data_IF_165731929888
#
_entry.id   IF_165731929888
#
_cell.length_a   1.000
_cell.length_b   1.000
_cell.length_c   1.000
_cell.angle_alpha   90.00
_cell.angle_beta   90.00
_cell.angle_gamma   90.00
#
_symmetry.space_group_name_H-M   'P 1'
#
loop_
_entity.id
_entity.type
_entity.pdbx_description
1 polymer ?
#
# COMPACT_ATOMS: atom_id res chain seq x y z
N UNK A 1 35.37 9.74 -2.72
CA UNK A 1 34.23 9.97 -3.41
C UNK A 1 33.52 9.74 -4.46
N UNK A 2 32.50 9.71 -4.79
CA UNK A 2 31.58 9.52 -5.91
C UNK A 2 30.63 10.61 -6.52
N UNK A 3 31.13 11.36 -7.49
CA UNK A 3 30.82 12.70 -8.87
C UNK A 3 29.27 11.81 -8.88
N UNK A 4 27.99 12.84 -8.95
CA UNK A 4 26.69 12.15 -9.25
C UNK A 4 25.75 13.51 -9.75
N UNK A 5 25.66 13.32 -11.20
CA UNK A 5 24.60 14.66 -11.91
C UNK A 5 23.73 15.42 -10.97
N UNK A 6 23.61 15.07 -9.96
CA UNK A 6 22.77 15.79 -8.78
C UNK A 6 22.67 15.45 -7.98
N UNK A 7 23.11 16.50 -6.86
CA UNK A 7 23.32 16.18 -5.28
C UNK A 7 22.91 17.57 -4.46
N UNK A 8 21.89 17.03 -3.53
CA UNK A 8 21.45 18.10 -2.48
C UNK A 8 21.33 17.85 -0.96
N UNK A 9 20.61 17.99 -0.30
CA UNK A 9 20.66 17.68 1.05
C UNK A 9 19.33 16.56 0.96
N UNK A 10 19.81 15.41 0.94
CA UNK A 10 18.76 13.99 0.91
C UNK A 10 17.81 14.22 -0.24
N UNK A 11 18.16 14.55 -1.33
CA UNK A 11 17.75 14.38 -2.40
C UNK A 11 18.65 14.22 -3.90
N UNK A 12 18.21 13.71 -4.69
CA UNK A 12 19.53 13.55 -6.30
C UNK A 12 19.30 12.76 -6.56
N UNK A 13 20.11 12.13 -7.90
CA UNK A 13 20.50 10.93 -8.28
C UNK A 13 21.68 10.18 -7.38
N UNK A 14 21.64 8.76 -7.06
CA UNK A 14 22.79 7.96 -6.74
C UNK A 14 23.00 6.98 -7.37
N UNK A 15 23.71 6.68 -8.04
CA UNK A 15 24.11 5.01 -8.02
C UNK A 15 25.82 4.97 -8.16
N UNK A 16 26.19 3.89 -6.66
CA UNK A 16 27.56 3.39 -6.77
C UNK A 16 27.81 2.62 -7.42
N UNK A 17 29.03 2.51 -8.11
CA UNK A 17 29.65 1.42 -8.47
C UNK A 17 29.91 0.50 -7.84
N UNK A 18 29.51 -0.93 -8.21
CA UNK A 18 29.65 -1.61 -7.69
C UNK A 18 31.54 -2.74 -8.09
N UNK A 19 31.60 -3.37 -6.76
CA UNK A 19 33.09 -4.18 -7.29
C UNK A 19 32.91 -4.80 -8.66
N UNK A 20 34.35 -4.69 -9.11
CA UNK A 20 34.56 -5.32 -10.19
C UNK A 20 34.26 -4.64 -11.91
N UNK A 21 33.24 -3.25 -11.38
CA UNK A 21 33.05 -2.11 -12.47
C UNK A 21 34.65 -1.34 -12.67
N UNK A 22 35.04 -0.89 -13.74
CA UNK A 22 36.09 0.10 -14.28
C UNK A 22 35.66 1.48 -14.08
N UNK A 23 36.34 2.15 -13.23
CA UNK A 23 35.57 3.56 -12.76
C UNK A 23 36.74 4.58 -13.29
N UNK A 24 36.46 5.76 -13.55
CA UNK A 24 37.19 6.72 -14.00
C UNK A 24 37.45 7.38 -12.61
N UNK A 25 38.83 7.70 -12.39
CA UNK A 25 39.64 8.45 -11.42
C UNK A 25 40.09 9.91 -11.65
N UNK A 26 39.42 10.92 -10.90
CA UNK A 26 40.25 12.17 -11.08
C UNK A 26 40.86 12.77 -9.50
N UNK A 27 41.78 13.36 -9.75
CA UNK A 27 42.54 13.77 -8.59
C UNK A 27 41.86 15.51 -7.95
N UNK A 28 41.56 15.99 -7.16
CA UNK A 28 41.36 16.92 -6.95
C UNK A 28 42.54 17.95 -7.06
N UNK A 29 42.49 19.08 -7.41
CA UNK A 29 43.83 19.63 -7.76
C UNK A 29 45.09 19.26 -7.72
N UNK A 30 44.94 18.01 -8.26
CA UNK A 30 46.29 17.31 -8.53
C UNK A 30 47.04 16.23 -7.69
N UNK A 31 46.10 16.43 -6.00
CA UNK A 31 46.49 15.43 -4.84
C UNK A 31 45.95 14.05 -5.40
N UNK A 32 46.93 13.22 -5.08
CA UNK A 32 46.82 11.95 -5.29
C UNK A 32 45.89 11.48 -3.98
N UNK A 33 46.09 12.23 -2.54
CA UNK A 33 45.27 11.90 -1.74
C UNK A 33 43.72 12.15 -1.41
N UNK A 34 43.81 12.98 -2.84
CA UNK A 34 41.68 13.68 -3.02
C UNK A 34 40.90 12.92 -4.28
N UNK A 35 41.15 11.46 -4.51
CA UNK A 35 40.64 10.66 -5.62
C UNK A 35 39.00 11.23 -5.88
N UNK A 36 38.14 11.29 -6.52
CA UNK A 36 37.26 11.37 -7.04
C UNK A 36 36.58 10.52 -8.20
N UNK A 37 35.72 9.87 -7.53
CA UNK A 37 34.97 8.77 -9.39
C UNK A 37 34.22 9.66 -9.78
N UNK A 38 34.79 9.88 -11.71
CA UNK A 38 33.60 10.81 -12.00
C UNK A 38 32.47 10.01 -13.19
N UNK A 39 32.58 8.51 -12.88
CA UNK A 39 32.10 7.53 -13.96
C UNK A 39 32.73 6.39 -14.15
N UNK A 40 31.82 5.62 -14.81
CA UNK A 40 32.33 4.08 -15.20
C UNK A 40 32.50 4.14 -16.62
N UNK A 41 33.32 2.83 -16.82
CA UNK A 41 33.90 2.56 -18.21
C UNK A 41 32.97 0.98 -18.83
N UNK A 42 32.82 1.09 -20.10
CA UNK A 42 32.55 -0.50 -20.60
C UNK A 42 33.57 -1.05 -20.73
N UNK A 43 33.97 -1.96 -20.80
CA UNK A 43 34.92 -3.21 -21.56
C UNK A 43 34.81 -4.15 -22.04
N UNK A 44 35.57 -4.79 -22.46
CA UNK A 44 35.02 -6.20 -22.86
C UNK A 44 34.62 -7.23 -21.98
N UNK A 45 35.12 -7.13 -20.92
CA UNK A 45 34.52 -8.64 -19.75
C UNK A 45 32.97 -7.55 -19.34
N UNK A 46 33.31 -6.29 -19.05
CA UNK A 46 31.73 -5.82 -18.56
C UNK A 46 31.32 -5.19 -19.90
N UNK A 47 30.65 -5.56 -20.61
CA UNK A 47 29.68 -4.86 -22.02
C UNK A 47 28.69 -4.18 -21.50
N UNK A 48 28.42 -3.29 -22.77
CA UNK A 48 27.19 -2.37 -22.33
C UNK A 48 26.00 -3.72 -22.74
N UNK A 49 24.12 -3.24 -22.00
CA UNK A 49 23.57 -3.82 -21.42
C UNK A 49 23.24 -4.60 -23.07
N UNK A 50 23.00 -3.89 -24.08
CA UNK A 50 22.60 -4.67 -25.46
C UNK A 50 24.02 -4.08 -26.54
N UNK A 51 23.94 -5.15 -27.15
CA UNK A 51 25.02 -5.24 -28.49
C UNK A 51 24.65 -3.78 -29.07
N UNK A 52 25.96 -3.44 -29.72
CA UNK A 52 26.15 -2.32 -30.48
C UNK A 52 26.84 -2.72 -32.09
N UNK A 53 26.35 -2.22 -32.74
CA UNK A 53 25.75 -1.15 -33.24
C UNK A 53 23.88 -1.23 -33.48
N UNK A 54 23.67 -3.04 -33.32
CA UNK A 54 22.20 -3.25 -33.32
C UNK A 54 21.39 -2.45 -32.88
N UNK A 55 21.76 -2.12 -31.63
CA UNK A 55 20.61 -1.57 -30.47
C UNK A 55 20.76 0.18 -30.21
N UNK A 56 21.56 1.27 -31.10
CA UNK A 56 22.04 2.03 -30.96
C UNK A 56 20.89 3.43 -31.09
N UNK A 57 19.69 3.01 -30.87
CA UNK A 57 18.61 3.82 -30.58
C UNK A 57 17.57 4.11 -29.74
N UNK A 58 18.23 2.66 -28.74
CA UNK A 58 18.14 2.22 -27.49
C UNK A 58 19.12 3.17 -26.34
N UNK A 59 17.68 3.81 -25.76
CA UNK A 59 18.57 4.30 -24.34
C UNK A 59 18.17 3.38 -22.91
N UNK A 60 19.14 3.07 -21.78
CA UNK A 60 18.10 2.03 -20.97
C UNK A 60 18.68 2.43 -19.52
N UNK A 61 18.75 2.46 -18.53
CA UNK A 61 18.92 2.20 -17.57
C UNK A 61 18.23 0.99 -16.87
N UNK A 62 19.36 -0.07 -16.71
CA UNK A 62 19.50 -1.50 -16.19
C UNK A 62 20.16 -1.74 -14.86
N UNK A 63 19.66 -2.16 -13.94
CA UNK A 63 19.80 -2.59 -12.39
C UNK A 63 20.09 -4.42 -12.40
N UNK A 64 21.32 -4.90 -11.72
CA UNK A 64 20.99 -6.47 -11.33
C UNK A 64 20.73 -6.21 -9.86
N UNK A 65 20.18 -7.93 -9.67
CA UNK A 65 19.87 -8.34 -7.90
C UNK A 65 21.53 -8.26 -7.43
N UNK A 66 21.37 -8.07 -6.15
CA UNK A 66 22.44 -8.17 -5.45
C UNK A 66 22.03 -8.65 -4.11
N UNK A 67 22.68 -9.51 -3.43
CA UNK A 67 23.90 -10.46 -4.00
C UNK A 67 24.04 -11.54 -4.91
N UNK A 68 24.72 -11.34 -6.40
CA UNK A 68 24.16 -12.31 -7.42
C UNK A 68 22.81 -13.24 -7.55
N UNK A 69 22.00 -13.20 -8.64
CA UNK A 69 20.71 -13.61 -8.69
C UNK A 69 20.12 -14.11 -10.01
N UNK A 70 20.60 -13.67 -11.17
CA UNK A 70 20.01 -13.42 -12.40
C UNK A 70 18.81 -12.24 -12.38
N UNK A 71 18.42 -11.59 -11.73
CA UNK A 71 17.48 -10.66 -11.45
C UNK A 71 17.98 -9.65 -12.03
N UNK A 72 17.15 -8.53 -12.51
CA UNK A 72 16.97 -6.92 -12.92
C UNK A 72 16.33 -6.18 -12.63
N UNK A 73 16.23 -4.85 -12.90
CA UNK A 73 15.30 -3.70 -13.17
C UNK A 73 15.90 -2.93 -14.44
N UNK A 74 14.72 -2.36 -14.62
CA UNK A 74 15.10 -1.91 -16.21
C UNK A 74 14.29 -0.80 -16.83
N UNK A 75 14.57 0.42 -16.91
CA UNK A 75 14.06 1.27 -17.47
C UNK A 75 14.65 1.29 -19.00
N UNK A 76 13.80 1.05 -20.06
CA UNK A 76 14.46 0.87 -21.81
C UNK A 76 13.24 2.15 -22.44
N UNK A 77 14.54 3.03 -23.15
CA UNK A 77 13.37 3.54 -24.55
C UNK A 77 13.79 3.37 -25.56
N UNK A 78 13.55 2.88 -26.70
CA UNK A 78 13.99 2.43 -28.28
C UNK A 78 12.62 3.51 -28.90
N UNK A 79 13.77 4.00 -29.40
CA UNK A 79 13.22 5.26 -30.80
C UNK A 79 13.50 4.51 -32.05
N UNK A 80 13.77 3.70 -32.54
CA UNK A 80 13.47 3.41 -33.64
C UNK A 80 12.40 3.51 -34.29
N UNK A 81 12.48 3.93 -35.19
CA UNK A 81 10.75 4.63 -36.11
C UNK A 81 10.33 3.24 -36.27
N UNK A 82 9.20 3.25 -36.28
CA UNK A 82 7.90 2.44 -36.77
C UNK A 82 8.18 0.79 -34.99
N UNK A 83 8.80 1.15 -34.35
CA UNK A 83 8.84 0.18 -33.08
C UNK A 83 9.59 0.82 -31.59
N UNK A 84 9.01 2.44 -31.58
CA UNK A 84 8.91 3.24 -30.28
C UNK A 84 8.54 2.10 -29.22
N UNK A 85 9.08 2.44 -28.19
CA UNK A 85 8.96 1.42 -26.90
C UNK A 85 8.97 2.10 -26.04
N UNK A 86 8.37 2.42 -25.05
CA UNK A 86 9.10 2.65 -23.42
C UNK A 86 9.08 1.44 -22.93
N UNK A 87 9.74 0.46 -22.04
CA UNK A 87 9.65 -0.68 -21.71
C UNK A 87 10.13 -0.63 -20.31
N UNK A 88 9.05 -1.10 -18.93
CA UNK A 88 9.39 -0.89 -17.70
C UNK A 88 9.67 -2.25 -16.54
N UNK A 89 10.88 -2.88 -16.40
CA UNK A 89 10.33 -4.13 -16.00
C UNK A 89 10.88 -3.75 -13.88
N UNK A 90 9.99 -4.48 -13.25
CA UNK A 90 10.32 -4.93 -11.96
C UNK A 90 10.69 -5.92 -11.35
N UNK A 91 11.59 -6.46 -11.23
CA UNK A 91 12.34 -8.28 -10.72
C UNK A 91 10.75 -8.51 -9.92
N UNK A 92 10.38 -7.53 -9.16
CA UNK A 92 9.38 -8.61 -7.70
C UNK A 92 8.62 -7.34 -7.52
N UNK A 93 8.35 -6.21 -7.24
CA UNK A 93 7.75 -5.48 -6.68
C UNK A 93 7.38 -3.95 -7.75
N UNK A 94 6.12 -3.41 -8.25
CA UNK A 94 6.09 -2.20 -8.48
C UNK A 94 4.59 -1.62 -7.36
N UNK A 95 5.73 -0.28 -7.10
CA UNK A 95 4.84 0.78 -6.21
C UNK A 95 4.56 1.95 -6.94
N UNK A 96 3.59 2.48 -7.12
CA UNK A 96 3.43 3.69 -8.06
C UNK A 96 2.31 4.25 -7.07
N UNK A 97 2.96 5.57 -6.18
CA UNK A 97 2.21 6.60 -5.38
C UNK A 97 1.97 7.77 -5.91
N UNK A 98 0.66 8.03 -6.16
CA UNK A 98 0.51 9.28 -7.29
C UNK A 98 -0.36 10.51 -5.91
N UNK A 99 -0.12 11.10 -5.32
CA UNK A 99 -0.53 12.21 -4.53
C UNK A 99 -1.81 13.43 -4.61
N UNK A 100 -2.00 13.12 -5.89
CA UNK A 100 -3.02 13.80 -6.88
C UNK A 100 -3.88 13.08 -7.79
N UNK A 101 -3.53 13.65 -9.19
CA UNK A 101 -3.90 13.10 -10.34
C UNK A 101 -3.52 12.14 -10.99
N UNK A 102 -4.15 11.04 -11.08
CA UNK A 102 -3.29 10.27 -12.54
C UNK A 102 -4.32 9.77 -13.38
N UNK A 103 -3.90 10.15 -15.05
CA UNK A 103 -4.33 10.37 -15.94
C UNK A 103 -3.65 9.43 -17.13
N UNK A 104 -4.52 8.33 -17.49
CA UNK A 104 -4.15 7.45 -19.01
C UNK A 104 -5.05 7.56 -19.96
N UNK A 105 -4.18 7.77 -20.91
CA UNK A 105 -4.67 7.52 -22.08
C UNK A 105 -3.97 6.45 -22.91
N UNK A 106 -5.46 5.68 -23.41
CA UNK A 106 -4.71 4.72 -24.45
C UNK A 106 -5.13 5.31 -26.05
N UNK A 107 -4.53 5.04 -26.68
CA UNK A 107 -5.08 5.43 -28.39
C UNK A 107 -5.20 4.07 -29.05
N UNK A 108 -5.00 2.73 -28.57
CA UNK A 108 -5.27 1.61 -29.33
C UNK A 108 -5.98 0.30 -28.04
N UNK A 109 -5.31 -0.56 -27.92
CA UNK A 109 -5.75 -1.65 -26.99
C UNK A 109 -5.00 -1.17 -25.64
N UNK A 110 -5.52 -1.87 -24.42
CA UNK A 110 -5.34 -2.17 -23.47
C UNK A 110 -5.68 -3.41 -22.44
N UNK A 111 -4.10 -4.20 -22.32
CA UNK A 111 -4.18 -5.50 -22.02
C UNK A 111 -3.88 -5.43 -20.24
N UNK A 112 -4.39 -6.03 -19.45
CA UNK A 112 -4.28 -6.70 -17.95
C UNK A 112 -4.27 -7.70 -17.91
N UNK A 113 -3.21 -8.39 -17.43
CA UNK A 113 -3.34 -9.24 -16.63
C UNK A 113 -2.59 -9.68 -15.36
N UNK A 114 -3.29 -10.36 -14.51
CA UNK A 114 -3.23 -10.33 -13.16
C UNK A 114 -3.37 -11.74 -13.01
N UNK A 115 -2.13 -12.61 -12.61
CA UNK A 115 -2.22 -14.17 -12.42
C UNK A 115 -2.98 -14.76 -10.75
N UNK A 116 -3.11 -13.77 -10.31
CA UNK A 116 -3.89 -14.04 -9.17
C UNK A 116 -4.95 -13.52 -8.76
N UNK A 117 -4.61 -12.26 -7.38
CA UNK A 117 -5.77 -11.53 -7.02
C UNK A 117 -5.47 -10.00 -7.26
N UNK A 118 -6.73 -9.33 -7.56
CA UNK A 118 -6.96 -8.11 -7.74
C UNK A 118 -8.07 -7.33 -6.98
N UNK A 119 -7.12 -6.57 -6.33
CA UNK A 119 -8.02 -5.79 -5.31
C UNK A 119 -8.25 -4.07 -5.88
N UNK A 120 -9.85 -3.72 -5.78
CA UNK A 120 -10.03 -2.37 -5.88
C UNK A 120 -10.58 -1.89 -4.99
N UNK A 121 -10.05 -0.46 -4.24
CA UNK A 121 -10.86 0.37 -3.37
C UNK A 121 -11.32 1.83 -4.25
N UNK A 122 -12.63 1.82 -4.38
CA UNK A 122 -13.42 3.41 -4.73
C UNK A 122 -13.61 4.14 -3.53
N UNK A 123 -13.30 5.08 -3.00
CA UNK A 123 -13.76 6.17 -1.80
C UNK A 123 -14.89 7.01 -2.52
N UNK A 124 -15.06 6.86 -3.12
CA UNK A 124 -15.99 7.99 -4.22
C UNK A 124 -16.67 7.28 -5.29
N UNK A 125 -17.35 7.24 -6.46
CA UNK A 125 -18.09 7.04 -7.31
C UNK A 125 -16.91 6.95 -8.37
N UNK A 126 -17.34 5.71 -9.04
CA UNK A 126 -17.16 5.07 -9.77
C UNK A 126 -18.46 5.16 -11.54
N UNK A 127 -17.66 6.07 -12.41
CA UNK A 127 -18.21 6.30 -13.12
C UNK A 127 -17.10 4.94 -15.08
N UNK A 128 -18.35 4.34 -14.96
CA UNK A 128 -17.99 3.92 -16.35
C UNK A 128 -18.85 3.65 -17.76
N UNK A 129 -18.27 4.03 -18.79
CA UNK A 129 -19.10 3.94 -20.09
C UNK A 129 -18.40 2.85 -21.42
N UNK A 130 -19.14 1.99 -21.51
CA UNK A 130 -18.79 1.30 -22.36
C UNK A 130 -19.50 1.46 -24.18
N UNK A 131 -18.98 1.74 -24.84
CA UNK A 131 -19.84 2.03 -26.66
C UNK A 131 -20.45 0.50 -26.69
N UNK A 132 -19.33 0.00 -27.09
CA UNK A 132 -19.61 -1.40 -27.41
C UNK A 132 -20.32 -2.46 -26.67
N UNK A 133 -19.95 -3.39 -26.61
CA UNK A 133 -19.95 -4.70 -26.05
C UNK A 133 -19.30 -4.81 -24.81
N UNK A 134 -20.32 -5.15 -23.78
CA UNK A 134 -19.18 -5.59 -22.28
C UNK A 134 -19.79 -7.23 -22.03
N UNK A 135 -18.49 -7.61 -21.94
CA UNK A 135 -18.68 -9.52 -21.40
C UNK A 135 -17.56 -9.52 -20.86
N UNK A 136 -18.55 -9.98 -19.60
CA UNK A 136 -17.95 -10.68 -18.28
C UNK A 136 -17.59 -11.94 -18.24
N UNK A 137 -16.88 -12.68 -17.50
CA UNK A 137 -17.65 -14.35 -16.93
C UNK A 137 -16.80 -14.00 -15.94
N UNK A 138 -17.62 -15.15 -14.84
CA UNK A 138 -16.94 -15.24 -13.63
C UNK A 138 -17.09 -16.90 -13.48
N UNK A 139 -16.08 -17.34 -13.35
CA UNK A 139 -16.00 -18.84 -13.52
C UNK A 139 -16.58 -19.91 -12.41
N UNK A 140 -16.88 -19.13 -11.28
CA UNK A 140 -17.04 -19.76 -9.83
C UNK A 140 -18.07 -18.42 -9.78
N UNK A 141 -18.52 -17.88 -8.16
CA UNK A 141 -19.44 -17.02 -7.91
C UNK A 141 -19.09 -15.61 -8.29
N UNK A 142 -20.16 -15.17 -8.28
CA UNK A 142 -19.98 -13.54 -8.54
C UNK A 142 -20.99 -12.66 -7.31
N UNK A 143 -20.46 -12.30 -6.74
CA UNK A 143 -21.04 -11.62 -5.73
C UNK A 143 -21.36 -10.41 -5.89
N UNK A 144 -23.07 -9.81 -5.74
CA UNK A 144 -22.65 -8.06 -5.64
C UNK A 144 -23.66 -7.70 -4.67
N UNK A 145 -23.00 -6.93 -3.94
CA UNK A 145 -23.82 -6.03 -2.57
C UNK A 145 -23.62 -4.91 -3.19
N UNK A 146 -25.24 -4.35 -3.05
CA UNK A 146 -25.75 -2.76 -2.92
C UNK A 146 -26.50 -2.37 -2.13
N UNK A 147 -25.60 -1.37 -1.08
CA UNK A 147 -26.41 -1.14 0.11
C UNK A 147 -27.50 -0.12 -0.07
N UNK A 148 -28.35 0.40 -1.23
CA UNK A 148 -29.59 0.88 -1.29
C UNK A 148 -30.34 0.46 -2.53
N UNK A 149 -30.06 0.97 -3.34
CA UNK A 149 -31.26 0.50 -5.17
C UNK A 149 -30.27 -0.09 -6.34
N UNK A 150 -30.44 -0.57 -6.70
CA UNK A 150 -30.43 -1.18 -8.29
C UNK A 150 -30.89 -0.84 -9.54
N UNK A 151 -30.72 0.08 -10.05
CA UNK A 151 -31.19 0.49 -11.10
C UNK A 151 -31.20 -0.42 -12.41
N UNK A 152 -31.67 -1.35 -13.05
CA UNK A 152 -31.79 -1.84 -14.15
C UNK A 152 -32.27 -1.27 -14.80
N UNK A 153 -32.09 -0.79 -16.61
CA UNK A 153 -32.89 -0.30 -17.64
C UNK A 153 -32.15 -1.02 -18.83
N UNK A 154 -32.88 -1.72 -19.84
CA UNK A 154 -32.31 -3.25 -20.72
C UNK A 154 -33.93 -2.47 -21.91
N UNK A 155 -32.70 -2.07 -22.81
CA UNK A 155 -33.17 -1.35 -24.18
C UNK A 155 -34.32 -2.28 -24.69
N UNK A 156 -34.39 -4.46 -25.07
CA UNK A 156 -34.87 -4.90 -25.24
C UNK A 156 -34.86 -6.29 -24.76
N UNK A 157 -33.99 -7.12 -23.97
CA UNK A 157 -34.22 -8.31 -23.27
C UNK A 157 -33.50 -8.08 -22.16
N UNK A 158 -33.76 -8.85 -20.64
CA UNK A 158 -33.17 -9.43 -20.26
C UNK A 158 -33.43 -11.00 -19.96
N UNK A 159 -32.52 -11.74 -20.33
CA UNK A 159 -32.49 -13.25 -20.54
C UNK A 159 -31.67 -14.03 -19.22
N UNK A 160 -32.33 -14.54 -18.71
CA UNK A 160 -31.90 -15.11 -17.44
C UNK A 160 -31.83 -16.65 -17.21
N UNK A 161 -30.69 -17.60 -17.20
CA UNK A 161 -30.84 -19.13 -17.29
C UNK A 161 -30.22 -19.39 -16.44
N UNK A 162 -30.95 -20.43 -15.32
CA UNK A 162 -30.38 -20.59 -13.78
C UNK A 162 -30.56 -22.50 -14.12
N UNK A 163 -29.34 -23.04 -13.63
CA UNK A 163 -29.45 -24.73 -13.71
C UNK A 163 -30.78 -25.22 -12.22
N UNK A 164 -30.45 -24.86 -11.12
CA UNK A 164 -31.34 -25.25 -10.59
C UNK A 164 -32.58 -24.15 -9.84
N UNK A 165 -32.07 -23.03 -9.51
CA UNK A 165 -32.48 -22.20 -8.42
C UNK A 165 -33.07 -20.66 -8.69
N UNK A 166 -33.96 -19.68 -9.07
CA UNK A 166 -34.01 -18.50 -8.92
C UNK A 166 -35.22 -17.94 -7.38
N UNK A 167 -33.89 -17.89 -6.80
CA UNK A 167 -34.65 -16.98 -5.22
C UNK A 167 -35.12 -15.35 -5.48
N UNK A 168 -36.20 -15.40 -5.74
CA UNK A 168 -36.74 -13.83 -5.34
C UNK A 168 -37.33 -13.83 -3.74
N UNK A 169 -36.79 -12.70 -3.39
CA UNK A 169 -37.34 -12.51 -2.16
C UNK A 169 -37.61 -10.63 -1.72
N UNK A 170 -38.77 -10.43 -1.82
CA UNK A 170 -38.37 -8.99 -0.95
C UNK A 170 -39.44 -8.90 0.44
N UNK A 171 -39.03 -7.86 1.39
CA UNK A 171 -39.41 -7.63 2.41
C UNK A 171 -41.07 -7.48 2.29
N UNK A 172 -41.49 -6.38 1.34
CA UNK A 172 -42.56 -6.19 1.55
C UNK A 172 -43.47 -5.96 0.30
N UNK A 173 -43.16 -6.08 -0.77
CA UNK A 173 -43.69 -5.80 -2.10
C UNK A 173 -42.89 -6.80 -3.49
N UNK A 174 -43.38 -7.54 -4.56
CA UNK A 174 -42.74 -7.78 -5.66
C UNK A 174 -43.91 -7.69 -6.29
N UNK A 175 -43.66 -6.62 -7.39
CA UNK A 175 -44.41 -6.45 -9.01
C UNK A 175 -43.78 -6.82 -9.80
N UNK A 176 -44.73 -8.57 -10.61
CA UNK A 176 -44.45 -8.25 -11.86
C UNK A 176 -45.39 -7.79 -13.21
N UNK A 177 -44.83 -6.92 -13.92
CA UNK A 177 -45.99 -6.00 -14.75
C UNK A 177 -45.73 -6.90 -16.28
N UNK A 178 -46.42 -6.80 -17.23
CA UNK A 178 -46.14 -7.25 -18.11
C UNK A 178 -47.44 -6.60 -19.27
N UNK A 179 -46.49 -5.75 -20.40
CA UNK A 179 -47.67 -5.06 -21.73
C UNK A 179 -48.66 -6.09 -22.32
N UNK A 180 -48.28 -7.08 -22.19
CA UNK A 180 -48.94 -7.76 -22.84
C UNK A 180 -49.50 -9.33 -23.02
N UNK A 181 -48.39 -10.26 -22.45
CA UNK A 181 -48.72 -11.38 -21.64
C UNK A 181 -47.67 -11.89 -19.90
N UNK A 182 -47.84 -12.14 -19.03
CA UNK A 182 -47.47 -12.67 -18.21
C UNK A 182 -47.92 -14.39 -18.45
N UNK A 183 -46.77 -15.28 -17.95
CA UNK A 183 -47.01 -16.41 -18.19
C UNK A 183 -46.12 -17.35 -16.94
N UNK A 184 -46.62 -17.58 -15.84
CA UNK A 184 -45.53 -18.54 -14.99
C UNK A 184 -46.27 -20.22 -15.04
N UNK A 185 -44.67 -20.71 -15.66
CA UNK A 185 -44.96 -22.15 -15.91
C UNK A 185 -43.88 -23.23 -15.10
N UNK A 186 -45.13 -24.44 -15.00
CA UNK A 186 -43.98 -25.23 -14.38
C UNK A 186 -44.23 -26.78 -13.97
N UNK A 187 -43.54 -27.58 -14.15
CA UNK A 187 -44.37 -29.09 -14.10
C UNK A 187 -45.67 -29.26 -14.70
N UNK A 188 -45.26 -28.39 -15.87
CA UNK A 188 -46.60 -28.79 -17.00
C UNK A 188 -48.15 -28.04 -16.71
N UNK A 189 -47.77 -27.32 -15.40
CA UNK A 189 -48.73 -26.56 -15.02
C UNK A 189 -48.68 -25.11 -15.30
N UNK A 190 -49.64 -24.20 -15.78
CA UNK A 190 -49.14 -22.84 -16.28
C UNK A 190 -50.47 -22.01 -15.72
N UNK A 191 -50.16 -20.42 -15.26
CA UNK A 191 -50.65 -19.34 -14.91
C UNK A 191 -50.23 -18.17 -16.02
N UNK A 192 -51.25 -18.30 -16.83
CA UNK A 192 -51.35 -16.82 -17.90
C UNK A 192 -52.41 -15.96 -17.72
N UNK A 193 -51.97 -14.30 -18.11
CA UNK A 193 -52.19 -13.13 -17.46
C UNK A 193 -52.14 -12.64 -19.48
N UNK A 194 -53.41 -12.40 -19.84
CA UNK A 194 -53.52 -11.66 -21.16
C UNK A 194 -54.87 -11.27 -21.41
N UNK A 195 -54.73 -9.98 -22.43
CA UNK A 195 -56.25 -9.69 -23.11
C UNK A 195 -57.49 -10.11 -22.93
N UNK A 196 -56.60 -11.72 -22.88
CA UNK A 196 -57.94 -12.59 -22.83
C UNK A 196 -58.51 -12.60 -21.03
N UNK A 197 -58.01 -12.46 -20.06
CA UNK A 197 -57.96 -13.00 -18.88
C UNK A 197 -56.96 -13.76 -18.19
N UNK A 198 -57.57 -13.98 -17.21
CA UNK A 198 -56.40 -15.05 -16.41
C UNK A 198 -56.83 -16.93 -16.86
N UNK A 199 -55.75 -17.76 -17.37
CA UNK A 199 -56.03 -18.70 -17.85
C UNK A 199 -54.83 -19.45 -16.77
N UNK A 200 -55.95 -20.83 -15.76
CA UNK A 200 -54.96 -21.69 -15.30
C UNK A 200 -55.34 -23.36 -15.29
N UNK A 201 -54.10 -23.61 -15.82
CA UNK A 201 -54.03 -24.98 -16.45
C UNK A 201 -53.26 -25.92 -15.38
N UNK A 202 -53.51 -27.24 -15.19
CA UNK A 202 -52.92 -28.10 -14.45
C UNK A 202 -54.02 -29.13 -14.22
N UNK A 203 -53.15 -30.97 -13.44
CA UNK A 203 -53.97 -32.07 -13.39
C UNK A 203 -55.34 -31.32 -12.75
N UNK A 204 -54.61 -30.83 -11.67
CA UNK A 204 -55.99 -30.38 -10.23
C UNK A 204 -55.29 -28.92 -9.82
N UNK A 205 -56.65 -27.90 -9.72
CA UNK A 205 -56.28 -26.80 -9.71
C UNK A 205 -57.42 -26.64 -8.28
N UNK A 206 -56.11 -26.41 -6.76
CA UNK A 206 -56.87 -26.49 -5.59
C UNK A 206 -56.64 -24.35 -5.36
N UNK A 207 -58.21 -24.38 -4.56
CA UNK A 207 -58.64 -23.06 -4.58
C UNK A 207 -59.21 -23.21 -3.07
N UNK A 208 -58.15 -22.44 -2.00
CA UNK A 208 -58.87 -22.39 -0.64
C UNK A 208 -58.60 -23.70 -0.02
N UNK A 209 -57.98 -25.03 -0.65
CA UNK A 209 -57.64 -26.38 -0.16
C UNK A 209 -56.86 -26.45 1.20
N UNK A 210 -56.10 -25.47 1.50
CA UNK A 210 -54.75 -25.54 2.60
C UNK A 210 -53.28 -26.03 1.67
N UNK A 211 -52.47 -26.47 1.99
CA UNK A 211 -51.22 -26.51 1.90
C UNK A 211 -49.79 -26.16 2.46
N UNK A 212 -48.90 -25.90 1.97
CA UNK A 212 -47.70 -25.45 2.43
C UNK A 212 -46.81 -24.86 1.11
N UNK A 213 -46.05 -23.59 1.16
CA UNK A 213 -45.46 -23.03 0.26
C UNK A 213 -44.25 -23.78 -0.23
N UNK A 214 -43.01 -23.11 -0.83
CA UNK A 214 -42.05 -23.93 -1.06
C UNK A 214 -41.58 -22.92 -0.53
N UNK A 215 -40.05 -23.18 0.10
CA UNK A 215 -38.88 -22.49 0.28
C UNK A 215 -37.76 -22.52 -0.71
N UNK A 216 -37.00 -20.85 -0.79
CA UNK A 216 -35.70 -21.10 -1.24
C UNK A 216 -34.59 -21.26 -0.46
N UNK A 217 -33.56 -21.03 -0.94
CA UNK A 217 -32.53 -21.18 -0.22
C UNK A 217 -31.53 -20.41 0.35
N UNK A 218 -31.98 -18.92 -0.14
CA UNK A 218 -31.67 -17.58 0.57
C UNK A 218 -30.06 -17.04 -0.33
N UNK A 219 -29.82 -15.69 0.26
CA UNK A 219 -28.48 -15.34 -0.51
C UNK A 219 -27.51 -15.53 0.79
N UNK A 220 -26.40 -16.15 0.50
CA UNK A 220 -25.03 -15.85 0.67
C UNK A 220 -23.86 -15.42 0.17
N UNK A 221 -23.82 -14.02 0.65
CA UNK A 221 -22.53 -13.01 0.10
C UNK A 221 -21.43 -12.79 0.64
N UNK A 222 -20.29 -12.92 0.07
CA UNK A 222 -19.03 -12.95 0.34
C UNK A 222 -18.65 -11.08 0.18
N UNK A 223 -17.84 -10.86 1.34
CA UNK A 223 -17.22 -8.90 0.93
C UNK A 223 -16.13 -9.13 0.60
N UNK A 224 -15.95 -8.11 -0.43
CA UNK A 224 -14.67 -8.07 -1.26
C UNK A 224 -13.30 -7.75 -0.17
N UNK A 225 -12.26 -8.15 -0.48
CA UNK A 225 -10.87 -7.61 -0.15
C UNK A 225 -10.52 -6.63 -0.16
N UNK A 226 -9.87 -5.92 0.56
CA UNK A 226 -8.94 -4.39 0.47
C UNK A 226 -7.63 -4.29 -0.08
N UNK A 227 -7.38 -3.58 -0.79
CA UNK A 227 -6.47 -3.57 -1.74
C UNK A 227 -5.46 -3.17 0.06
N UNK A 228 -3.91 -3.62 -0.83
CA UNK A 228 -2.90 -2.75 -0.08
C UNK A 228 -2.50 -1.89 -0.43
N UNK A 229 -2.30 -1.06 0.63
CA UNK A 229 -1.36 0.51 0.51
C UNK A 229 0.04 0.59 -0.34
N UNK A 230 0.37 1.17 -1.74
CA UNK A 230 1.82 0.95 -1.88
C UNK A 230 2.83 1.47 -0.83
N UNK A 231 3.69 1.01 -1.31
CA UNK A 231 5.24 0.04 0.27
C UNK A 231 5.41 2.00 0.09
N UNK A 232 5.30 3.08 0.64
CA UNK A 232 5.75 4.12 1.00
C UNK A 232 7.35 4.26 1.66
N UNK A 233 7.42 3.26 2.18
CA UNK A 233 8.56 3.28 2.88
C UNK A 233 9.99 2.46 2.08
N UNK A 234 9.69 1.63 1.36
CA UNK A 234 10.59 0.95 0.97
C UNK A 234 11.42 1.92 -0.42
N UNK A 235 11.50 2.76 -1.10
CA UNK A 235 12.12 3.64 -2.01
C UNK A 235 12.39 5.17 -1.38
N UNK A 236 12.87 5.76 -0.36
CA UNK A 236 13.53 6.68 -0.07
C UNK A 236 12.34 7.12 0.87
N UNK A 237 11.37 7.16 1.17
CA UNK A 237 10.37 7.79 2.23
C UNK A 237 10.85 6.94 3.75
N UNK A 238 12.03 6.09 4.11
CA UNK A 238 12.67 6.09 4.95
C UNK A 238 13.43 6.30 5.75
N UNK A 239 14.09 7.97 4.99
CA UNK A 239 14.65 9.09 5.27
C UNK A 239 13.35 9.89 6.19
N UNK A 240 12.38 10.32 4.97
CA UNK A 240 11.21 10.78 5.31
C UNK A 240 10.65 10.51 6.93
N UNK A 241 10.17 9.14 6.68
CA UNK A 241 10.01 8.17 7.68
C UNK A 241 10.25 8.06 9.07
N UNK A 242 11.77 7.84 9.21
CA UNK A 242 12.73 8.01 10.19
C UNK A 242 13.19 9.35 10.88
N UNK A 243 12.76 10.49 9.70
CA UNK A 243 13.39 11.83 10.06
C UNK A 243 11.44 12.48 10.74
N UNK A 244 10.44 12.21 10.28
CA UNK A 244 8.97 12.09 10.87
C UNK A 244 8.83 11.95 11.90
N UNK A 245 9.14 10.25 12.24
CA UNK A 245 9.35 9.46 13.74
C UNK A 245 9.89 9.41 14.40
N UNK A 246 11.47 10.14 13.93
CA UNK A 246 12.92 9.99 14.42
C UNK A 246 12.09 11.76 15.56
N UNK A 247 11.77 11.68 17.18
CA UNK A 247 11.88 12.82 17.51
C UNK A 247 13.18 13.99 17.31
N UNK A 248 12.39 15.27 17.18
CA UNK A 248 14.15 15.90 16.57
C UNK A 248 14.89 16.32 17.91
N UNK A 249 14.21 16.17 19.14
CA UNK A 249 15.30 16.09 20.19
C UNK A 249 15.10 14.91 21.17
N UNK A 250 16.10 14.23 21.23
CA UNK A 250 16.21 13.05 21.87
C UNK A 250 17.36 12.79 22.79
N UNK A 251 17.26 12.89 24.13
CA UNK A 251 17.97 12.84 25.27
C UNK A 251 18.01 11.95 26.34
N UNK A 252 19.25 11.37 26.76
CA UNK A 252 19.10 10.31 27.65
C UNK A 252 19.82 10.90 28.74
N UNK A 253 19.02 11.08 29.79
CA UNK A 253 19.36 11.35 31.39
C UNK A 253 20.41 10.51 31.91
N UNK A 254 21.63 10.32 32.34
CA UNK A 254 22.74 9.70 33.13
C UNK A 254 22.86 10.22 34.21
N UNK A 255 22.75 9.50 35.34
CA UNK A 255 22.57 9.70 37.11
C UNK A 255 24.41 8.98 37.09
N UNK A 256 25.23 10.17 37.62
CA UNK A 256 26.79 9.42 37.88
C UNK A 256 27.06 10.01 39.33
N UNK A 257 28.47 9.60 40.33
CA UNK A 257 28.43 9.88 41.27
C UNK A 257 29.10 11.24 41.20
N UNK A 258 30.33 12.00 42.13
CA UNK A 258 31.17 12.86 41.82
C UNK A 258 32.38 12.13 41.17
N UNK A 259 32.54 10.92 41.23
CA UNK A 259 33.42 10.49 40.65
C UNK A 259 33.23 9.84 39.20
N UNK A 260 32.07 9.41 38.30
CA UNK A 260 31.75 9.39 37.53
C UNK A 260 30.84 7.68 37.36
N UNK A 261 31.26 7.38 38.30
CA UNK A 261 30.35 5.79 38.68
C UNK A 261 28.53 6.03 38.45
N UNK A 262 28.19 4.99 37.31
CA UNK A 262 26.84 5.22 37.91
C UNK A 262 25.46 5.07 39.02
N UNK A 263 25.00 5.37 38.82
CA UNK A 263 23.80 5.46 40.16
C UNK A 263 22.72 4.82 39.82
N UNK A 264 22.29 3.58 40.17
CA UNK A 264 21.10 2.83 39.96
C UNK A 264 20.68 3.25 40.83
N UNK A 265 18.91 2.62 40.18
CA UNK A 265 17.73 2.79 41.33
C UNK A 265 17.47 4.86 41.66
N UNK A 266 17.96 5.66 40.98
CA UNK A 266 17.29 6.83 41.28
C UNK A 266 16.09 7.22 40.64
N UNK A 267 15.05 7.36 41.51
CA UNK A 267 13.74 7.74 40.69
C UNK A 267 13.37 9.26 40.20
N UNK A 268 13.28 9.79 39.41
CA UNK A 268 13.15 10.99 38.66
C UNK A 268 11.78 11.21 38.21
N UNK A 269 11.04 12.30 38.24
CA UNK A 269 10.15 12.75 37.30
C UNK A 269 11.33 13.74 36.22
N UNK A 270 11.00 13.85 35.32
CA UNK A 270 11.90 14.41 34.30
C UNK A 270 9.83 15.28 33.51
N UNK A 271 9.88 16.45 33.47
CA UNK A 271 9.12 17.35 32.92
C UNK A 271 9.58 17.59 31.71
N UNK A 272 8.82 17.93 30.90
CA UNK A 272 9.01 18.54 29.61
C UNK A 272 7.81 20.26 29.36
N UNK A 273 7.78 21.37 29.05
CA UNK A 273 7.06 22.15 28.73
C UNK A 273 5.93 21.75 27.83
N UNK A 274 6.23 21.06 27.26
CA UNK A 274 5.35 20.49 26.30
C UNK A 274 4.20 19.25 26.62
N UNK A 275 4.69 18.56 27.72
CA UNK A 275 4.37 17.66 27.95
C UNK A 275 2.77 17.63 29.58
N UNK A 276 1.82 16.83 28.99
CA UNK A 276 1.17 17.26 30.01
C UNK A 276 1.30 16.82 31.47
N UNK A 277 2.15 15.49 31.80
CA UNK A 277 2.07 15.31 32.63
C UNK A 277 3.69 14.32 33.28
N UNK A 278 4.25 14.87 34.44
CA UNK A 278 5.76 14.67 34.45
C UNK A 278 6.00 12.66 34.02
N UNK A 279 7.19 12.20 33.58
CA UNK A 279 7.38 11.42 33.01
C UNK A 279 8.43 10.41 34.29
N UNK A 280 7.98 10.02 35.12
CA UNK A 280 8.56 9.16 36.36
C UNK A 280 8.80 7.99 35.86
N UNK A 281 10.13 8.11 36.29
CA UNK A 281 11.21 6.73 35.89
C UNK A 281 12.27 6.59 36.91
N UNK A 282 13.16 5.05 36.91
CA UNK A 282 14.32 5.42 37.82
C UNK A 282 15.18 4.42 37.18
N UNK A 283 16.77 5.09 37.18
CA UNK A 283 17.78 4.82 36.81
C UNK A 283 17.89 3.19 36.12
N UNK A 284 18.62 2.84 35.54
CA UNK A 284 19.30 1.47 35.14
C UNK A 284 20.47 1.33 35.96
N UNK A 285 20.94 0.05 35.94
CA UNK A 285 22.68 0.02 36.16
C UNK A 285 23.56 0.46 35.55
N UNK A 286 23.08 1.45 34.70
CA UNK A 286 24.41 2.16 33.94
C UNK A 286 23.75 3.36 34.33
N UNK A 287 23.02 4.00 34.97
CA UNK A 287 22.44 5.12 35.32
C UNK A 287 21.63 6.10 34.83
N UNK A 288 21.27 5.14 33.50
CA UNK A 288 20.57 6.01 32.36
C UNK A 288 18.85 5.62 32.65
N UNK A 289 17.86 6.65 32.36
CA UNK A 289 16.46 6.70 32.57
C UNK A 289 16.35 6.58 31.22
N UNK A 290 15.20 6.21 30.89
CA UNK A 290 14.25 6.00 30.06
C UNK A 290 14.66 7.72 28.64
N UNK A 291 14.82 7.23 27.51
CA UNK A 291 15.12 8.53 26.79
C UNK A 291 14.20 9.35 26.80
N UNK A 292 14.02 10.88 26.96
CA UNK A 292 13.01 11.68 27.07
C UNK A 292 13.05 12.27 25.35
N UNK A 293 11.76 12.29 24.37
CA UNK A 293 12.01 13.06 23.47
C UNK A 293 11.12 14.07 23.43
N UNK A 294 11.52 14.91 22.26
CA UNK A 294 10.56 16.34 21.82
C UNK A 294 10.36 16.77 20.65
N UNK A 295 9.33 16.86 20.31
CA UNK A 295 9.19 17.71 18.45
C UNK A 295 9.95 19.29 18.62
N UNK A 296 10.02 19.70 19.56
CA UNK A 296 10.33 21.37 19.30
C UNK A 296 11.65 20.86 20.55
N UNK A 297 12.78 22.06 20.59
CA UNK A 297 13.91 22.28 21.41
C UNK A 297 12.92 22.50 22.76
N UNK A 298 13.38 22.24 23.91
CA UNK A 298 12.87 22.53 25.15
C UNK A 298 13.57 22.08 26.19
N UNK A 299 13.64 23.30 27.30
CA UNK A 299 14.48 22.84 29.04
C UNK A 299 13.65 21.58 29.55
N UNK A 300 14.49 20.45 29.74
CA UNK A 300 13.85 19.19 30.57
C UNK A 300 13.94 19.82 31.97
N UNK A 301 13.33 19.90 33.19
CA UNK A 301 13.30 19.95 34.21
C UNK A 301 13.47 18.31 35.01
N UNK A 302 14.23 17.70 35.92
CA UNK A 302 14.27 16.77 36.54
C UNK A 302 14.37 17.04 37.76
N UNK A 303 13.17 16.57 38.72
CA UNK A 303 13.15 16.73 39.82
C UNK A 303 13.20 15.31 40.54
N UNK A 304 14.75 14.84 41.23
CA UNK A 304 15.10 14.08 41.92
C UNK A 304 13.48 13.49 43.13
N UNK A 305 12.90 11.93 43.19
CA UNK A 305 12.38 11.96 44.00
C UNK A 305 13.52 11.43 45.59
N UNK A 306 13.06 11.90 46.82
CA UNK A 306 14.42 11.86 47.52
C UNK A 306 13.59 10.87 48.62
N UNK A 307 12.25 10.43 48.88
CA UNK A 307 11.65 9.86 49.44
C UNK A 307 11.60 8.50 49.42
N UNK A 308 12.53 8.13 47.99
CA UNK A 308 13.00 6.37 48.30
C UNK A 308 14.43 6.48 47.85
N UNK A 309 15.35 7.06 47.71
CA UNK A 309 16.56 6.97 47.81
C UNK A 309 17.49 6.26 48.85
N UNK A 310 17.58 5.15 49.34
CA UNK A 310 18.65 4.13 50.09
C UNK A 310 19.95 4.69 49.89
N UNK A 311 20.51 5.56 50.49
CA UNK A 311 21.76 5.78 50.30
C UNK A 311 22.51 4.91 51.09
N UNK A 312 23.54 3.90 50.71
CA UNK A 312 24.14 2.62 51.80
C UNK A 312 25.05 3.82 52.49
N UNK A 313 25.12 3.24 53.91
CA UNK A 313 25.82 3.83 54.93
C UNK A 313 27.20 3.56 54.99
N UNK A 314 27.90 4.92 54.27
CA UNK A 314 29.48 4.70 54.19
C UNK A 314 30.24 5.45 53.28
N UNK A 315 29.30 6.60 52.61
CA UNK A 315 29.81 7.71 51.56
C UNK A 315 29.69 8.96 52.22
N UNK A 316 30.66 9.74 53.09
CA UNK A 316 30.68 11.00 53.53
C UNK A 316 30.92 12.12 52.61
N UNK A 317 30.66 11.68 51.19
CA UNK A 317 30.71 13.25 50.54
C UNK A 317 29.51 14.27 49.47
N UNK A 318 28.58 14.24 51.00
CA UNK A 318 27.51 14.65 50.13
C UNK A 318 27.38 16.27 51.00
N UNK A 319 28.26 17.01 51.16
CA UNK A 319 28.32 18.68 51.07
C UNK A 319 28.72 18.87 49.72
N UNK A 320 27.76 19.94 49.03
CA UNK A 320 28.57 20.91 48.22
C UNK A 320 27.72 20.59 46.90
N UNK A 321 26.35 20.73 46.20
CA UNK A 321 26.37 21.74 45.14
C UNK A 321 24.84 21.82 45.73
N UNK A 322 24.50 23.01 46.05
CA UNK A 322 23.78 24.14 46.49
C UNK A 322 24.18 25.20 45.52
N UNK A 323 24.02 25.79 44.02
CA UNK A 323 23.95 26.91 43.77
C UNK A 323 24.73 26.63 41.94
N UNK A 324 23.23 26.50 41.54
CA UNK A 324 23.63 27.63 40.31
C UNK A 324 22.81 26.97 39.30
#
# INVERSE_FOLDING_TARGET
>A
RVSSSWAGDRYGAISIPRIGMEVLVTFLEGDPDQPLVTGCLYHKENPVPYALPANKTRSVFKTLSSPGGGGYNELRIEDKKGAEQIYIHAQRDWDENVEHDQKIRVGNERHDTVEKNSYTELKAEEHRTTISDRKIEAKLDDHLTVGQNQHVKLGTAQLTSVGKEIHLKAGDKIVIEAGTELTILGGGSFIKLDGGGVTVVGPVIKINAGGSAGSGTGIGILVPGLPRVADQARAGNTLKSAAANSPKYDEQIRFVTGLGQPIKSVKAAIVLPSSVAPKISTSNTDGLHPRVVSDSEETAEVHLMWDELIVPEGSDDYETSRKK
#
